data_IF_274863840535
#
_entry.id   IF_274863840535
#
_cell.length_a   1.000
_cell.length_b   1.000
_cell.length_c   1.000
_cell.angle_alpha   90.00
_cell.angle_beta   90.00
_cell.angle_gamma   90.00
#
_symmetry.space_group_name_H-M   'P 1'
#
loop_
_entity.id
_entity.type
_entity.pdbx_description
1 polymer ?
#
# COMPACT_ATOMS: atom_id res chain seq x y z
N UNK A 1 37.53 5.85 4.54
CA UNK A 1 36.35 6.10 4.04
C UNK A 1 35.22 6.12 4.86
N UNK A 2 34.44 7.29 4.45
CA UNK A 2 33.23 7.82 5.66
C UNK A 2 32.40 6.67 5.25
N UNK A 3 31.63 5.59 6.13
CA UNK A 3 30.33 5.03 5.56
C UNK A 3 29.63 6.35 4.92
N UNK A 4 28.92 5.63 3.93
CA UNK A 4 27.48 6.80 3.92
C UNK A 4 26.55 6.62 4.61
N UNK A 5 26.25 7.49 5.29
CA UNK A 5 25.04 7.81 6.32
C UNK A 5 23.97 6.81 6.02
N UNK A 6 23.87 6.04 6.93
CA UNK A 6 22.54 4.85 6.82
C UNK A 6 21.15 5.73 6.55
N UNK A 7 20.49 4.90 5.68
CA UNK A 7 19.37 5.65 4.94
C UNK A 7 18.17 4.70 5.59
N UNK A 8 17.38 5.77 6.30
CA UNK A 8 15.89 5.40 6.43
C UNK A 8 14.97 4.04 6.10
N UNK A 9 14.89 3.04 6.40
CA UNK A 9 13.67 1.98 5.44
C UNK A 9 12.59 2.73 5.97
N UNK A 10 11.70 2.30 5.11
CA UNK A 10 10.54 3.36 4.53
C UNK A 10 9.50 1.98 4.71
N UNK A 11 8.33 1.86 5.00
CA UNK A 11 7.35 0.66 5.26
C UNK A 11 5.87 1.68 4.58
N UNK A 12 5.92 0.88 3.40
CA UNK A 12 4.12 1.43 3.21
C UNK A 12 3.47 0.29 3.38
N UNK A 13 1.87 0.81 4.14
CA UNK A 13 0.29 0.31 4.11
C UNK A 13 -0.43 0.81 3.01
N UNK A 14 -1.48 0.48 2.71
CA UNK A 14 -2.53 1.23 1.86
C UNK A 14 -3.78 0.49 2.68
N UNK A 15 -4.84 1.25 2.90
CA UNK A 15 -6.21 0.31 3.15
C UNK A 15 -7.07 1.59 2.36
N UNK A 16 -8.18 0.98 2.08
CA UNK A 16 -9.38 1.59 1.40
C UNK A 16 -10.65 1.82 2.29
N UNK A 17 -11.18 3.25 2.64
CA UNK A 17 -12.08 3.81 3.06
C UNK A 17 -13.65 4.25 2.60
N UNK A 18 -13.15 4.03 0.71
CA UNK A 18 -14.26 3.98 -0.30
C UNK A 18 -15.22 2.70 0.54
N UNK A 19 -16.37 3.39 0.24
CA UNK A 19 -17.51 1.96 0.55
C UNK A 19 -18.16 1.66 -0.64
N UNK A 20 -17.95 0.69 -0.52
CA UNK A 20 -18.70 0.14 -1.61
C UNK A 20 -19.77 -0.09 -2.08
N UNK A 21 -20.56 0.54 -3.03
CA UNK A 21 -21.93 0.23 -3.26
C UNK A 21 -22.40 -0.88 -3.44
N UNK A 22 -21.76 -1.43 -3.97
CA UNK A 22 -22.89 -3.10 -4.29
C UNK A 22 -22.75 -4.17 -3.01
N UNK A 23 -21.54 -4.00 -2.19
CA UNK A 23 -20.96 -4.72 -1.20
C UNK A 23 -20.57 -6.18 -1.87
N UNK A 24 -20.09 -6.16 -2.93
CA UNK A 24 -20.45 -7.45 -3.46
C UNK A 24 -18.53 -8.13 -3.30
N UNK A 25 -17.98 -9.53 -3.22
CA UNK A 25 -16.84 -9.82 -2.87
C UNK A 25 -15.58 -9.02 -3.91
N UNK A 26 -16.72 -9.17 -5.28
CA UNK A 26 -15.73 -8.52 -6.15
C UNK A 26 -15.28 -7.09 -6.30
N UNK A 27 -16.36 -6.11 -6.03
CA UNK A 27 -15.91 -4.81 -5.29
C UNK A 27 -14.58 -4.76 -4.32
N UNK A 28 -14.88 -5.43 -3.37
CA UNK A 28 -13.82 -5.61 -2.15
C UNK A 28 -12.47 -5.91 -2.84
N UNK A 29 -11.90 -7.05 -3.60
CA UNK A 29 -11.37 -8.07 -4.11
C UNK A 29 -10.36 -6.34 -5.38
N UNK A 30 -10.94 -5.59 -6.07
CA UNK A 30 -11.07 -4.63 -7.04
C UNK A 30 -10.24 -3.61 -6.07
N UNK A 31 -11.03 -3.25 -4.87
CA UNK A 31 -10.41 -2.26 -3.85
C UNK A 31 -9.31 -2.70 -3.75
N UNK A 32 -8.92 -3.36 -3.13
CA UNK A 32 -8.03 -4.37 -2.53
C UNK A 32 -6.53 -4.28 -3.40
N UNK A 33 -6.48 -5.03 -4.80
CA UNK A 33 -5.93 -4.38 -6.17
C UNK A 33 -5.45 -2.91 -6.05
N UNK A 34 -6.64 -2.32 -6.23
CA UNK A 34 -6.27 -0.75 -5.90
C UNK A 34 -5.33 -0.58 -5.25
N UNK A 35 -5.54 -0.82 -4.07
CA UNK A 35 -4.65 -0.42 -2.96
C UNK A 35 -3.42 -0.82 -2.98
N UNK A 36 -2.96 -1.96 -3.86
CA UNK A 36 -1.97 -2.31 -3.96
C UNK A 36 -1.22 -1.52 -5.07
N UNK A 37 -1.70 -1.29 -6.42
CA UNK A 37 -1.10 -0.83 -7.23
C UNK A 37 -1.03 0.82 -7.11
N UNK A 38 -1.83 1.65 -5.99
CA UNK A 38 -1.27 2.77 -5.27
C UNK A 38 0.00 2.54 -4.14
N UNK A 39 0.00 1.62 -3.73
CA UNK A 39 1.54 1.53 -2.80
C UNK A 39 2.80 1.19 -3.64
N UNK A 40 2.33 0.26 -4.73
CA UNK A 40 3.70 0.32 -5.63
C UNK A 40 3.86 1.69 -6.67
N UNK A 41 2.66 2.34 -6.71
CA UNK A 41 3.17 3.96 -7.44
C UNK A 41 4.06 4.64 -6.38
N UNK A 42 3.41 4.71 -5.61
CA UNK A 42 4.13 5.07 -4.42
C UNK A 42 5.53 4.83 -3.92
N UNK A 43 5.77 3.57 -3.71
CA UNK A 43 6.89 2.83 -3.91
C UNK A 43 7.96 3.49 -5.06
N UNK A 44 7.68 3.44 -6.22
CA UNK A 44 8.36 3.70 -7.17
C UNK A 44 8.94 4.93 -7.73
N UNK A 45 7.90 6.39 -6.39
CA UNK A 45 8.06 7.55 -6.34
C UNK A 45 9.32 7.52 -5.47
N UNK A 46 9.31 7.40 -4.55
CA UNK A 46 9.90 7.11 -3.24
C UNK A 46 11.23 6.53 -3.70
N UNK A 47 11.58 5.37 -4.73
CA UNK A 47 12.92 4.61 -4.82
C UNK A 47 13.38 5.50 -6.23
N UNK A 48 13.09 6.40 -6.70
CA UNK A 48 13.30 7.19 -7.77
C UNK A 48 14.15 8.21 -6.96
N UNK A 49 13.40 9.58 -6.05
CA UNK A 49 13.95 10.04 -4.84
C UNK A 49 15.64 9.31 -4.65
N UNK A 50 15.65 8.53 -4.08
CA UNK A 50 17.06 8.06 -3.99
C UNK A 50 17.88 8.00 -2.72
N UNK A 51 16.79 8.59 -1.71
CA UNK A 51 17.62 8.88 -0.21
C UNK A 51 17.10 7.90 0.75
N UNK A 52 16.40 6.82 -0.04
CA UNK A 52 16.07 6.16 1.43
C UNK A 52 16.87 5.08 1.42
N UNK A 53 16.27 4.06 2.34
CA UNK A 53 17.12 2.61 3.00
C UNK A 53 16.39 1.90 1.71
N UNK A 54 15.85 0.74 2.46
CA UNK A 54 14.86 -0.59 1.88
C UNK A 54 13.06 -0.20 1.55
N UNK A 55 12.45 0.05 0.46
CA UNK A 55 11.35 0.62 0.54
C UNK A 55 10.40 -0.85 0.33
N UNK A 56 9.46 -1.24 1.85
CA UNK A 56 8.52 -2.36 1.18
C UNK A 56 7.37 -2.10 1.55
N UNK A 57 6.51 -2.67 0.90
CA UNK A 57 5.00 -3.01 1.09
C UNK A 57 4.33 -3.66 2.43
N UNK A 58 3.84 -3.39 2.91
CA UNK A 58 3.13 -4.13 4.00
C UNK A 58 1.64 -4.51 4.31
N UNK A 59 1.79 -5.62 3.85
CA UNK A 59 -0.03 -6.23 4.38
C UNK A 59 -0.76 -5.28 5.44
N UNK A 60 -0.10 -4.69 6.81
CA UNK A 60 -0.71 -4.20 7.41
C UNK A 60 0.61 -3.54 8.57
N UNK A 61 0.42 -1.94 8.70
CA UNK A 61 1.54 -1.54 9.47
C UNK A 61 2.19 -1.87 10.28
N UNK A 62 3.20 -2.11 9.92
CA UNK A 62 4.97 -2.28 10.80
C UNK A 62 5.66 -1.85 11.85
N UNK A 63 6.36 -1.84 12.48
CA UNK A 63 7.44 -1.36 13.68
C UNK A 63 9.02 -1.97 12.82
N UNK A 64 8.63 -2.75 11.89
CA UNK A 64 9.88 -2.90 10.95
C UNK A 64 10.63 -2.24 10.60
N UNK A 65 10.58 -1.38 9.85
CA UNK A 65 10.37 0.33 9.00
C UNK A 65 10.99 1.25 10.06
N UNK A 66 11.61 2.17 9.95
CA UNK A 66 12.08 3.10 10.64
C UNK A 66 10.72 4.09 10.54
N UNK A 67 10.99 4.01 9.62
CA UNK A 67 9.11 4.80 8.75
C UNK A 67 7.98 4.18 8.05
N UNK A 68 6.64 5.03 8.82
CA UNK A 68 5.66 4.14 7.85
C UNK A 68 4.97 4.85 7.89
N UNK A 69 4.56 5.17 6.22
CA UNK A 69 3.71 5.75 5.16
C UNK A 69 2.58 4.90 5.11
N UNK A 70 1.28 5.25 5.72
CA UNK A 70 0.34 5.15 5.73
C UNK A 70 -1.00 5.80 4.79
N UNK A 71 -1.45 4.57 3.62
CA UNK A 71 -2.24 5.62 3.16
C UNK A 71 -3.72 5.23 3.38
N UNK A 72 -4.89 5.77 3.11
CA UNK A 72 -6.15 5.26 2.79
C UNK A 72 -6.49 6.47 1.97
N UNK A 73 -7.41 5.14 0.96
CA UNK A 73 -8.13 5.96 0.36
C UNK A 73 -9.41 6.40 0.01
N UNK A 74 -9.69 7.37 -0.10
CA UNK A 74 -11.11 8.10 0.37
C UNK A 74 -11.69 7.76 -0.71
N UNK A 75 -11.41 8.27 -2.12
CA UNK A 75 -12.00 8.43 -3.17
C UNK A 75 -11.19 7.83 -4.41
N UNK A 76 -11.63 7.65 -5.41
CA UNK A 76 -11.48 6.73 -6.59
C UNK A 76 -12.04 6.23 -7.64
N UNK A 77 -12.62 6.92 -8.73
CA UNK A 77 -13.54 7.11 -9.74
C UNK A 77 -13.02 7.07 -10.90
N UNK A 78 -11.59 7.43 -11.47
CA UNK A 78 -11.40 7.10 -12.59
C UNK A 78 -11.38 8.92 -12.47
N UNK A 79 -12.04 9.79 -12.57
CA UNK A 79 -12.08 11.44 -12.16
C UNK A 79 -11.42 12.10 -11.03
N UNK A 80 -11.38 11.31 -9.74
CA UNK A 80 -10.31 11.64 -8.69
C UNK A 80 -10.32 10.89 -7.90
N UNK A 81 -9.06 11.40 -7.43
CA UNK A 81 -8.36 10.17 -6.09
C UNK A 81 -8.37 11.11 -5.51
N UNK A 82 -8.73 10.55 -4.15
CA UNK A 82 -8.17 11.23 -2.38
C UNK A 82 -7.54 10.80 -1.91
N UNK A 83 -6.66 10.48 -1.88
CA UNK A 83 -5.85 9.82 -0.35
C UNK A 83 -5.40 10.69 0.73
N UNK A 84 -5.80 10.04 1.80
CA UNK A 84 -5.04 10.14 3.55
C UNK A 84 -3.85 9.50 3.57
N UNK A 85 -2.66 10.62 3.47
CA UNK A 85 -1.27 10.23 4.16
C UNK A 85 -0.86 10.47 5.38
N UNK A 86 -0.42 9.77 5.79
CA UNK A 86 0.06 9.59 7.67
C UNK A 86 1.46 9.03 7.43
N UNK A 87 2.78 9.90 7.80
CA UNK A 87 3.59 9.48 7.70
C UNK A 87 4.33 9.43 9.34
N UNK A 88 4.71 8.26 9.93
CA UNK A 88 4.82 7.90 11.50
C UNK A 88 6.07 7.39 11.28
N UNK A 89 7.23 7.73 12.46
CA UNK A 89 8.47 7.00 12.86
C UNK A 89 8.10 5.88 13.54
N UNK A 90 8.91 4.84 14.31
CA UNK A 90 8.84 4.03 14.98
C UNK A 90 8.65 4.38 16.39
N UNK A 91 8.95 5.87 16.36
CA UNK A 91 9.16 6.07 18.02
C UNK A 91 7.21 6.21 18.07
N UNK A 92 6.53 6.16 16.94
CA UNK A 92 5.18 6.42 16.92
C UNK A 92 4.76 7.68 16.95
N UNK A 93 5.72 8.53 16.62
CA UNK A 93 5.45 9.91 16.40
C UNK A 93 4.30 10.35 15.00
N UNK A 94 3.87 11.10 14.79
CA UNK A 94 3.37 11.23 13.56
C UNK A 94 4.46 12.56 12.91
N UNK A 95 5.00 11.95 11.95
CA UNK A 95 5.94 13.30 11.41
C UNK A 95 5.23 14.34 10.44
N UNK A 96 4.15 13.65 9.62
CA UNK A 96 3.21 13.89 8.79
C UNK A 96 2.12 13.25 8.63
N UNK A 97 0.86 14.66 8.03
CA UNK A 97 -0.05 13.87 7.67
C UNK A 97 -1.31 15.24 6.74
N UNK A 98 -1.58 14.60 5.33
CA UNK A 98 -2.49 15.53 4.82
C UNK A 98 -3.09 14.50 4.29
N UNK A 99 -4.01 15.59 3.74
CA UNK A 99 -5.11 14.88 2.69
C UNK A 99 -5.00 14.76 1.07
N UNK A 100 -4.02 14.18 -0.02
CA UNK A 100 -4.08 14.66 -1.22
C UNK A 100 -5.41 14.53 -2.29
N UNK A 101 -5.88 15.26 -3.16
CA UNK A 101 -6.69 15.30 -3.83
C UNK A 101 -5.84 15.29 -4.86
N UNK A 102 -6.30 14.92 -6.22
CA UNK A 102 -6.03 15.08 -7.75
C UNK A 102 -7.39 15.12 -8.56
N UNK A 103 -7.67 15.46 -9.85
CA UNK A 103 -9.10 14.98 -10.52
C UNK A 103 -7.92 15.28 -12.43
N UNK A 104 -8.20 14.30 -12.46
CA UNK A 104 -7.87 14.24 -13.99
C UNK A 104 -8.05 14.87 -15.20
N UNK A 105 -7.40 15.59 -15.94
CA UNK A 105 -7.96 16.30 -17.39
C UNK A 105 -8.06 14.78 -18.36
N UNK A 106 -8.76 15.55 -19.51
CA UNK A 106 -8.76 15.08 -20.41
C UNK A 106 -7.26 14.64 -20.92
N UNK A 107 -5.97 15.35 -20.87
CA UNK A 107 -4.51 15.11 -21.16
C UNK A 107 -4.09 14.07 -20.71
N UNK A 108 -4.11 13.69 -19.43
CA UNK A 108 -3.37 12.68 -18.76
C UNK A 108 -3.85 11.20 -19.29
N UNK A 109 -5.31 11.16 -20.12
CA UNK A 109 -5.59 10.00 -20.61
C UNK A 109 -5.35 9.83 -22.18
N UNK A 110 -4.73 11.31 -22.29
CA UNK A 110 -3.62 10.63 -23.90
C UNK A 110 -2.96 9.43 -24.40
N UNK A 111 -2.31 8.98 -23.00
CA UNK A 111 -1.26 7.55 -23.22
C UNK A 111 -2.08 6.84 -22.54
N UNK A 112 -2.61 5.89 -22.81
CA UNK A 112 -3.51 4.60 -22.10
C UNK A 112 -2.34 3.71 -21.54
N UNK A 113 -1.18 4.31 -21.23
CA UNK A 113 -0.19 3.65 -20.28
C UNK A 113 -0.04 4.47 -19.19
N UNK A 114 0.28 5.55 -19.08
CA UNK A 114 0.52 6.52 -17.87
C UNK A 114 -0.53 6.44 -17.12
N UNK A 115 -0.13 6.92 -15.59
CA UNK A 115 -1.07 6.97 -14.50
C UNK A 115 -1.56 8.17 -14.45
N UNK A 116 -2.61 8.25 -14.51
CA UNK A 116 -3.44 10.13 -14.86
C UNK A 116 -3.38 10.83 -13.30
N UNK A 117 -3.00 10.16 -12.18
CA UNK A 117 -2.62 10.80 -11.01
C UNK A 117 -1.22 10.55 -10.59
N UNK A 118 -0.03 10.62 -11.83
CA UNK A 118 0.88 10.55 -11.45
C UNK A 118 1.37 11.14 -10.59
N UNK A 119 1.18 13.09 -10.69
CA UNK A 119 1.78 14.47 -10.01
C UNK A 119 1.35 14.15 -8.31
N UNK A 120 0.10 13.44 -8.05
CA UNK A 120 -0.19 13.31 -6.59
C UNK A 120 0.90 12.62 -5.91
N UNK A 121 1.39 11.30 -6.44
CA UNK A 121 3.21 10.63 -6.04
C UNK A 121 3.84 12.03 -5.67
N UNK A 122 4.05 12.23 -6.85
CA UNK A 122 5.26 13.07 -6.65
C UNK A 122 5.32 14.21 -5.93
N UNK A 123 4.15 15.03 -5.08
CA UNK A 123 4.00 15.60 -4.63
C UNK A 123 3.79 15.29 -3.45
N UNK A 124 3.19 14.01 -3.14
CA UNK A 124 3.18 13.30 -1.37
C UNK A 124 4.80 13.05 -1.68
N UNK A 125 5.43 12.40 -2.24
CA UNK A 125 7.06 11.95 -2.06
C UNK A 125 7.62 14.05 -1.76
N UNK A 126 7.44 14.78 -2.32
CA UNK A 126 8.15 15.99 -2.27
C UNK A 126 7.68 16.06 -0.47
N UNK A 127 7.14 16.13 -0.35
CA UNK A 127 6.59 16.85 1.19
C UNK A 127 6.81 15.73 1.97
N UNK A 128 7.14 14.29 2.09
CA UNK A 128 7.49 13.41 2.32
C UNK A 128 9.22 13.60 2.71
N UNK A 129 9.83 13.91 1.99
CA UNK A 129 11.42 14.28 1.61
C UNK A 129 11.66 15.65 2.70
N UNK A 130 10.53 16.43 2.57
CA UNK A 130 11.23 17.50 3.15
C UNK A 130 10.40 17.09 4.71
N UNK A 131 9.48 16.77 5.11
CA UNK A 131 9.29 16.66 6.57
C UNK A 131 10.59 16.15 7.88
N UNK A 132 10.55 14.51 6.45
CA UNK A 132 11.69 13.31 7.43
C UNK A 132 13.03 14.47 7.31
N UNK A 133 13.58 15.28 6.48
CA UNK A 133 14.83 15.81 6.71
C UNK A 133 14.94 16.89 7.38
N UNK A 134 13.54 17.66 7.66
CA UNK A 134 14.00 18.54 8.85
C UNK A 134 13.86 18.40 9.72
N UNK A 135 13.55 16.82 10.37
CA UNK A 135 13.26 16.35 11.66
C UNK A 135 15.02 15.85 11.73
N UNK A 136 14.95 15.93 12.99
CA UNK A 136 16.48 15.71 13.56
C UNK A 136 16.35 14.12 13.86
N UNK A 137 16.75 13.31 12.80
CA UNK A 137 16.59 11.88 13.17
C UNK A 137 18.33 11.37 13.69
N UNK A 138 18.13 10.64 14.70
CA UNK A 138 19.13 9.55 14.69
C UNK A 138 19.18 8.09 14.79
N UNK A 139 18.96 8.24 13.03
CA UNK A 139 19.28 6.57 12.42
C UNK A 139 19.70 5.78 12.85
N UNK A 140 20.68 5.38 13.98
CA UNK A 140 20.85 4.17 14.77
C UNK A 140 20.06 4.37 16.10
N UNK A 141 19.55 4.93 16.34
CA UNK A 141 18.20 5.40 17.74
C UNK A 141 17.42 4.26 17.09
N UNK A 142 16.60 5.03 15.70
CA UNK A 142 15.27 4.21 15.08
C UNK A 142 15.46 3.26 14.75
N UNK A 143 16.83 2.65 14.45
CA UNK A 143 16.83 1.46 13.87
C UNK A 143 16.95 0.42 15.66
N UNK A 144 17.75 0.66 16.23
CA UNK A 144 17.90 -0.10 17.66
C UNK A 144 16.38 0.23 18.58
N UNK A 145 15.43 1.16 18.44
CA UNK A 145 14.11 1.23 18.69
C UNK A 145 13.14 0.10 17.86
N UNK A 146 13.00 0.19 16.69
CA UNK A 146 13.00 -0.83 15.82
C UNK A 146 12.57 -2.23 16.19
N UNK A 147 14.07 -2.28 16.24
CA UNK A 147 14.32 -3.88 16.87
C UNK A 147 13.59 -4.08 18.02
N UNK A 148 14.01 -3.35 18.90
CA UNK A 148 13.22 -3.78 20.29
C UNK A 148 11.59 -3.49 20.54
N UNK A 149 10.74 -2.90 19.81
CA UNK A 149 9.63 -2.73 19.39
C UNK A 149 9.09 -4.08 18.42
N UNK A 150 9.78 -4.42 17.67
CA UNK A 150 9.43 -5.82 17.04
C UNK A 150 9.55 -6.64 17.71
N UNK A 151 10.43 -7.09 18.57
CA UNK A 151 10.94 -8.28 19.88
C UNK A 151 9.95 -8.11 20.88
N UNK A 152 9.23 -7.13 21.21
CA UNK A 152 8.24 -6.60 21.91
C UNK A 152 7.08 -6.72 21.47
N UNK A 153 6.84 -6.79 20.53
CA UNK A 153 5.62 -7.52 19.91
C UNK A 153 5.55 -8.21 19.30
N UNK A 154 6.30 -9.34 19.21
CA UNK A 154 6.65 -10.54 18.65
C UNK A 154 6.40 -11.64 19.93
N UNK A 155 7.43 -10.98 20.67
CA UNK A 155 7.44 -11.56 21.87
C UNK A 155 7.42 -11.11 23.24
N UNK A 156 6.05 -10.90 23.93
CA UNK A 156 6.16 -9.29 24.74
C UNK A 156 7.00 -9.62 26.13
N UNK A 157 7.47 -10.74 26.67
CA UNK A 157 8.17 -11.25 27.44
C UNK A 157 9.99 -11.53 27.33
N UNK A 158 10.16 -10.63 26.06
CA UNK A 158 11.34 -10.57 25.88
C UNK A 158 12.11 -9.72 26.31
N UNK A 159 11.51 -8.10 26.33
CA UNK A 159 12.68 -7.39 26.80
C UNK A 159 11.12 -6.18 27.18
N UNK A 160 10.73 -6.54 28.68
CA UNK A 160 9.59 -5.29 29.43
C UNK A 160 10.36 -4.69 29.72
N UNK A 161 11.11 -4.50 30.02
CA UNK A 161 11.79 -3.14 31.07
C UNK A 161 12.93 -2.02 30.24
N UNK A 162 12.82 -3.12 28.66
CA UNK A 162 13.88 -1.85 27.82
C UNK A 162 13.12 -0.71 27.21
N UNK A 163 11.69 -0.71 26.91
CA UNK A 163 11.19 0.15 26.23
C UNK A 163 10.41 0.70 26.96
N UNK A 164 10.59 2.41 27.05
CA UNK A 164 9.26 3.21 27.97
C UNK A 164 8.38 3.43 26.47
N UNK A 165 6.59 3.72 27.47
CA UNK A 165 5.76 4.14 26.51
C UNK A 165 5.46 5.42 27.02
N UNK A 166 5.08 6.62 26.48
CA UNK A 166 4.79 7.63 27.46
C UNK A 166 3.88 8.53 26.55
N UNK A 167 2.51 8.48 26.81
CA UNK A 167 2.03 9.60 25.43
C UNK A 167 1.69 9.41 24.37
N UNK A 168 1.82 7.74 23.75
CA UNK A 168 2.09 6.83 22.48
C UNK A 168 3.21 6.59 21.80
N UNK A 169 3.95 7.26 22.55
CA UNK A 169 5.35 7.46 22.14
C UNK A 169 6.79 6.46 22.70
N UNK A 170 7.21 6.03 21.92
CA UNK A 170 7.90 4.67 22.17
C UNK A 170 9.26 5.16 22.09
N UNK A 171 9.87 4.75 23.73
CA UNK A 171 11.63 5.48 23.78
C UNK A 171 12.40 4.27 24.69
N UNK A 172 14.00 3.77 24.44
CA UNK A 172 14.50 3.40 24.82
C UNK A 172 15.04 3.71 26.08
N UNK A 173 14.64 2.63 27.17
CA UNK A 173 14.21 2.83 28.71
C UNK A 173 16.37 2.14 28.85
N UNK A 174 16.81 1.02 28.08
CA UNK A 174 17.95 0.48 28.32
C UNK A 174 18.20 -0.09 27.12
N UNK A 175 19.80 0.10 26.53
CA UNK A 175 20.15 -1.11 25.63
C UNK A 175 20.51 -2.39 25.93
N UNK A 176 19.76 -3.34 25.10
CA UNK A 176 20.33 -4.66 25.17
C UNK A 176 21.86 -4.65 24.97
N UNK A 177 22.56 -5.45 25.63
CA UNK A 177 23.96 -6.14 25.27
C UNK A 177 23.83 -6.60 23.80
N UNK A 178 25.07 -6.25 22.91
CA UNK A 178 25.31 -6.73 22.01
C UNK A 178 25.10 -7.96 21.36
N UNK A 179 25.49 -8.72 22.50
CA UNK A 179 25.75 -10.14 22.60
C UNK A 179 25.13 -10.52 23.36
N UNK A 180 23.54 -10.09 23.22
CA UNK A 180 22.00 -10.55 24.00
C UNK A 180 22.02 -11.96 23.01
N UNK A 181 21.79 -13.30 23.26
CA UNK A 181 21.11 -14.23 22.34
C UNK A 181 19.63 -14.27 22.56
N UNK A 182 18.96 -13.79 23.08
CA UNK A 182 17.60 -13.46 22.54
C UNK A 182 17.86 -12.54 21.68
N UNK A 183 18.42 -10.97 21.65
CA UNK A 183 18.33 -10.19 20.57
C UNK A 183 18.58 -10.77 19.40
N UNK A 184 20.21 -11.75 19.00
CA UNK A 184 20.02 -12.59 18.13
C UNK A 184 18.99 -13.16 17.51
N UNK A 185 18.30 -14.12 18.11
CA UNK A 185 17.26 -14.99 17.97
C UNK A 185 15.89 -13.82 17.16
N UNK A 186 15.68 -12.90 17.85
CA UNK A 186 14.62 -12.00 17.63
C UNK A 186 14.68 -11.35 16.24
N UNK A 187 16.50 -11.13 16.14
CA UNK A 187 16.59 -10.38 14.41
C UNK A 187 16.63 -11.37 13.27
N UNK A 188 16.71 -12.51 14.12
CA UNK A 188 16.70 -13.62 13.02
C UNK A 188 15.24 -13.50 12.81
N UNK A 189 14.44 -14.14 13.91
CA UNK A 189 12.69 -14.06 13.18
C UNK A 189 12.37 -12.71 12.43
N UNK A 190 12.90 -11.36 12.99
CA UNK A 190 12.18 -10.35 11.87
C UNK A 190 13.21 -10.30 10.70
N UNK A 191 14.27 -11.02 10.48
CA UNK A 191 14.55 -11.28 9.30
C UNK A 191 13.60 -12.48 7.83
N UNK A 192 13.19 -13.61 9.02
CA UNK A 192 12.07 -14.19 8.06
C UNK A 192 10.40 -13.68 8.16
N UNK A 193 10.36 -12.53 8.81
CA UNK A 193 9.52 -11.64 8.49
C UNK A 193 9.54 -11.17 7.51
N UNK A 194 10.71 -10.41 6.83
CA UNK A 194 10.52 -9.50 5.88
C UNK A 194 11.16 -10.32 5.04
N UNK A 195 11.92 -11.83 4.58
CA UNK A 195 11.58 -12.38 3.82
C UNK A 195 10.20 -12.88 3.47
N UNK A 196 9.25 -13.16 3.69
CA UNK A 196 7.52 -12.96 3.74
C UNK A 196 7.78 -12.22 2.93
N UNK A 197 7.96 -10.43 3.27
CA UNK A 197 7.10 -9.49 2.43
C UNK A 197 7.91 -9.19 1.44
N UNK A 198 9.41 -9.54 1.37
CA UNK A 198 10.11 -9.66 0.14
C UNK A 198 9.13 -10.28 -1.12
N UNK A 199 8.76 -11.72 -0.12
CA UNK A 199 8.37 -12.80 -1.21
C UNK A 199 6.94 -11.93 -1.93
N UNK A 200 5.97 -11.71 -1.18
CA UNK A 200 5.12 -11.06 -1.48
C UNK A 200 5.21 -9.51 -2.73
N UNK A 201 6.27 -9.07 -2.05
CA UNK A 201 6.65 -7.26 -3.04
C UNK A 201 7.15 -8.21 -3.99
N UNK A 202 7.34 -8.99 -4.59
CA UNK A 202 8.25 -9.51 -6.01
C UNK A 202 6.81 -10.13 -6.95
N UNK A 203 6.39 -10.71 -5.80
CA UNK A 203 5.13 -10.91 -6.47
C UNK A 203 4.28 -10.26 -7.00
N UNK A 204 3.36 -9.26 -6.21
CA UNK A 204 2.78 -8.16 -6.24
C UNK A 204 3.48 -7.03 -7.64
N UNK A 205 4.51 -6.86 -7.51
CA UNK A 205 5.42 -6.24 -8.57
C UNK A 205 5.28 -6.90 -9.79
N UNK A 206 5.24 -8.40 -9.71
CA UNK A 206 4.67 -8.72 -11.54
C UNK A 206 3.57 -8.46 -11.75
N UNK A 207 2.20 -8.83 -11.02
CA UNK A 207 1.18 -8.65 -11.24
C UNK A 207 0.44 -7.08 -11.61
N UNK A 208 1.38 -6.14 -10.77
CA UNK A 208 1.07 -4.76 -10.95
C UNK A 208 1.18 -4.20 -11.88
N UNK A 209 2.18 -4.90 -12.81
CA UNK A 209 2.46 -4.77 -14.47
C UNK A 209 2.02 -5.24 -15.65
N UNK A 210 1.21 -6.13 -14.85
CA UNK A 210 0.25 -7.03 -15.69
C UNK A 210 -1.07 -6.17 -15.63
N UNK A 211 -1.84 -5.47 -14.73
CA UNK A 211 -3.12 -5.31 -13.74
C UNK A 211 -2.98 -3.42 -13.99
N UNK A 212 -1.83 -2.97 -14.55
CA UNK A 212 -2.00 -1.62 -14.91
C UNK A 212 -2.73 -1.31 -16.09
N UNK A 213 -2.28 -1.91 -16.90
CA UNK A 213 -3.13 -1.30 -18.47
C UNK A 213 -4.21 -1.43 -18.47
N UNK A 214 -4.72 -2.54 -17.51
CA UNK A 214 -6.29 -2.74 -17.92
C UNK A 214 -6.96 -1.47 -16.84
N UNK A 215 -6.12 -1.73 -15.65
CA UNK A 215 -6.74 -0.61 -14.68
C UNK A 215 -6.68 0.74 -15.08
N UNK A 216 -6.27 1.31 -15.62
CA UNK A 216 -6.25 2.61 -16.73
C UNK A 216 -7.00 2.88 -17.63
N UNK A 217 -7.26 1.73 -18.16
CA UNK A 217 -8.51 1.51 -19.50
C UNK A 217 -10.22 1.72 -18.72
N UNK A 218 -9.87 1.13 -17.81
CA UNK A 218 -11.03 0.90 -16.52
C UNK A 218 -11.59 2.48 -16.11
N UNK A 219 -10.60 3.60 -15.38
CA UNK A 219 -10.35 4.61 -15.16
C UNK A 219 -10.47 5.80 -16.04
N UNK A 220 -10.21 5.65 -17.30
CA UNK A 220 -10.56 6.11 -18.51
C UNK A 220 -12.11 6.39 -18.85
N UNK A 221 -12.55 4.61 -18.59
CA UNK A 221 -14.15 4.93 -18.81
C UNK A 221 -14.78 5.16 -18.03
N UNK A 222 -14.51 4.89 -17.25
CA UNK A 222 -15.16 5.81 -16.01
C UNK A 222 -15.59 6.98 -15.75
N UNK A 223 -14.20 7.78 -15.85
CA UNK A 223 -14.17 8.91 -15.96
C UNK A 223 -15.33 9.80 -17.52
N UNK A 224 -14.72 9.02 -18.85
CA UNK A 224 -15.86 9.38 -19.57
C UNK A 224 -17.38 9.44 -19.23
N UNK A 225 -17.57 8.04 -18.80
CA UNK A 225 -18.88 7.91 -18.25
C UNK A 225 -19.29 9.11 -17.11
N UNK A 226 -18.79 9.46 -16.54
CA UNK A 226 -19.19 10.36 -15.09
C UNK A 226 -18.84 11.82 -15.65
N UNK A 227 -17.95 12.03 -16.99
CA UNK A 227 -18.38 13.41 -17.56
C UNK A 227 -19.89 13.37 -18.26
N UNK A 228 -20.07 12.54 -18.89
CA UNK A 228 -20.94 12.53 -19.66
C UNK A 228 -22.52 12.49 -18.90
N UNK A 229 -22.70 11.98 -17.72
CA UNK A 229 -23.94 11.86 -16.81
C UNK A 229 -23.76 13.31 -16.58
N UNK A 230 -22.66 14.38 -16.21
CA UNK A 230 -22.83 15.47 -15.57
C UNK A 230 -23.44 16.85 -17.08
N UNK A 231 -22.88 16.01 -18.16
CA UNK A 231 -23.57 17.17 -19.43
C UNK A 231 -24.91 16.77 -19.12
N UNK A 232 -25.46 16.04 -19.04
CA UNK A 232 -26.88 15.65 -18.93
C UNK A 232 -27.36 15.99 -18.32
N UNK A 233 -26.82 16.44 -16.72
CA UNK A 233 -27.13 16.82 -15.63
C UNK A 233 -27.46 18.40 -15.62
N UNK A 234 -26.82 18.95 -16.16
CA UNK A 234 -26.51 20.51 -17.05
C UNK A 234 -27.43 20.84 -17.79
N UNK A 235 -27.25 20.24 -19.23
CA UNK A 235 -28.59 20.07 -20.39
C UNK A 235 -30.00 20.05 -20.06
N UNK A 236 -30.04 19.92 -18.77
CA UNK A 236 -31.68 19.76 -18.27
C UNK A 236 -32.35 18.84 -19.27
N UNK A 237 -32.39 17.96 -19.91
CA UNK A 237 -32.80 17.43 -20.98
C UNK A 237 -34.09 17.19 -20.54
N UNK A 238 -35.07 17.94 -20.86
CA UNK A 238 -36.70 18.18 -21.37
C UNK A 238 -36.42 17.13 -22.53
N UNK A 239 -37.67 16.80 -21.83
CA UNK A 239 -38.55 15.48 -23.09
C UNK A 239 -38.59 15.78 -24.57
N UNK A 240 -38.61 17.62 -24.58
CA UNK A 240 -38.66 17.81 -25.92
C UNK A 240 -37.76 17.91 -27.01
N UNK A 241 -36.12 17.72 -26.37
CA UNK A 241 -35.31 17.49 -26.60
C UNK A 241 -34.38 16.35 -27.57
N UNK A 242 -35.93 14.92 -27.04
CA UNK A 242 -35.29 14.01 -27.64
C UNK A 242 -36.23 13.17 -29.00
N UNK A 243 -36.62 14.67 -29.67
CA UNK A 243 -37.40 14.23 -30.75
C UNK A 243 -36.28 14.48 -31.96
N UNK A 244 -35.03 14.94 -32.03
CA UNK A 244 -34.23 15.65 -33.34
C UNK A 244 -33.24 14.18 -33.57
N UNK A 245 -32.65 14.23 -34.76
CA UNK A 245 -31.78 13.08 -35.06
C UNK A 245 -30.35 12.75 -33.96
N UNK A 246 -29.78 14.51 -33.76
CA UNK A 246 -29.17 14.45 -33.36
C UNK A 246 -29.08 13.99 -31.42
N UNK A 247 -30.35 13.18 -30.93
CA UNK A 247 -30.06 12.68 -29.72
C UNK A 247 -30.50 10.62 -30.02
N UNK A 248 -30.46 9.95 -31.36
CA UNK A 248 -30.05 8.32 -31.72
C UNK A 248 -28.47 8.79 -31.80
N UNK A 249 -27.97 9.83 -32.43
CA UNK A 249 -26.43 9.55 -31.86
C UNK A 249 -25.54 9.75 -30.66
N UNK A 250 -26.32 10.72 -29.85
CA UNK A 250 -26.17 10.92 -28.39
C UNK A 250 -26.47 9.66 -27.81
N UNK A 251 -27.43 8.85 -27.77
CA UNK A 251 -27.76 7.84 -27.11
C UNK A 251 -26.73 6.61 -27.23
N UNK A 252 -26.20 6.69 -29.14
CA UNK A 252 -25.62 5.71 -29.26
C UNK A 252 -24.05 5.84 -28.78
N UNK A 253 -23.46 6.98 -28.59
CA UNK A 253 -22.17 7.26 -27.88
C UNK A 253 -22.47 7.33 -26.82
N UNK A 254 -23.43 7.17 -25.69
CA UNK A 254 -23.57 6.73 -24.11
C UNK A 254 -23.53 5.23 -23.92
N UNK A 255 -24.27 4.62 -24.93
CA UNK A 255 -24.71 3.31 -24.86
C UNK A 255 -23.37 2.50 -25.31
N UNK A 256 -22.15 3.15 -26.84
CA UNK A 256 -20.82 2.70 -26.36
C UNK A 256 -19.98 2.98 -25.20
N UNK A 257 -20.01 4.34 -25.02
CA UNK A 257 -19.40 4.83 -23.33
C UNK A 257 -19.51 3.67 -22.41
N UNK A 258 -20.75 3.33 -22.13
CA UNK A 258 -21.38 2.34 -21.06
C UNK A 258 -21.12 0.76 -21.58
N UNK A 259 -20.94 0.50 -22.62
CA UNK A 259 -20.91 -0.63 -23.04
C UNK A 259 -19.10 -1.28 -22.49
N UNK A 260 -18.66 0.14 -23.37
CA UNK A 260 -16.64 0.27 -22.94
C UNK A 260 -16.16 -0.33 -21.69
N UNK A 261 -16.83 0.59 -20.81
CA UNK A 261 -16.67 0.66 -19.18
C UNK A 261 -16.92 -0.63 -18.64
N UNK A 262 -18.23 -1.42 -19.44
CA UNK A 262 -18.32 -2.63 -18.68
C UNK A 262 -17.55 -3.96 -19.15
N UNK A 263 -16.95 -3.87 -20.53
CA UNK A 263 -16.00 -4.61 -20.95
C UNK A 263 -14.46 -4.40 -20.13
N UNK A 264 -14.35 -3.41 -20.14
CA UNK A 264 -12.83 -2.63 -19.32
C UNK A 264 -13.41 -3.38 -17.58
N UNK A 265 -14.28 -3.02 -17.20
CA UNK A 265 -14.59 -3.79 -16.03
C UNK A 265 -14.52 -5.18 -15.42
N UNK A 266 -14.84 -5.93 -16.59
CA UNK A 266 -14.98 -7.74 -16.76
C UNK A 266 -13.37 -8.18 -16.94
N UNK A 267 -12.91 -7.55 -17.93
CA UNK A 267 -11.50 -7.57 -18.27
C UNK A 267 -10.51 -7.52 -16.96
N UNK A 268 -10.57 -6.02 -16.49
CA UNK A 268 -9.62 -5.90 -15.24
C UNK A 268 -10.15 -6.95 -13.93
N UNK A 269 -12.03 -7.36 -13.83
CA UNK A 269 -11.92 -8.39 -13.10
C UNK A 269 -11.57 -9.77 -12.86
N UNK A 270 -11.33 -10.11 -14.41
CA UNK A 270 -10.71 -11.59 -14.80
C UNK A 270 -8.95 -10.99 -14.14
N UNK A 271 -8.48 -10.12 -14.47
CA UNK A 271 -7.28 -10.04 -13.67
C UNK A 271 -6.99 -9.82 -12.17
N UNK A 272 -7.85 -9.40 -11.80
CA UNK A 272 -8.38 -9.06 -10.08
C UNK A 272 -8.16 -11.01 -10.00
N UNK A 273 -9.04 -11.56 -10.42
CA UNK A 273 -9.38 -13.02 -9.87
C UNK A 273 -8.19 -13.66 -10.00
N UNK A 274 -7.45 -13.63 -11.16
CA UNK A 274 -6.42 -14.15 -11.38
C UNK A 274 -5.06 -13.85 -10.65
N UNK A 275 -4.94 -13.01 -9.96
CA UNK A 275 -3.86 -11.98 -8.64
C UNK A 275 -4.21 -13.09 -7.50
N UNK A 276 -5.88 -12.56 -7.06
CA UNK A 276 -6.27 -13.61 -6.28
C UNK A 276 -5.53 -14.92 -5.91
N UNK A 277 -5.68 -15.45 -7.04
CA UNK A 277 -5.32 -16.61 -7.05
C UNK A 277 -3.91 -17.12 -6.99
N UNK A 278 -3.19 -16.22 -7.67
CA UNK A 278 -1.68 -16.55 -7.33
C UNK A 278 -1.51 -15.41 -6.24
N UNK A 279 -1.78 -14.74 -5.72
CA UNK A 279 -1.55 -14.08 -4.01
C UNK A 279 -2.15 -15.67 -2.84
N UNK A 280 -2.77 -16.05 -3.54
CA UNK A 280 -3.98 -17.17 -2.31
C UNK A 280 -3.06 -17.86 -1.36
N UNK A 281 -1.44 -18.47 -2.09
CA UNK A 281 -0.85 -19.17 -1.51
C UNK A 281 0.81 -18.80 -1.81
N UNK A 282 1.41 -18.65 -0.35
CA UNK A 282 2.45 -18.19 -0.58
C UNK A 282 3.34 -19.70 0.40
N UNK A 283 4.63 -19.92 -0.52
CA UNK A 283 5.47 -20.47 0.31
C UNK A 283 6.57 -19.92 0.86
N UNK A 284 6.88 -20.10 1.95
CA UNK A 284 8.45 -18.95 2.96
C UNK A 284 9.33 -20.25 3.23
N UNK A 285 10.57 -20.44 2.98
CA UNK A 285 11.52 -21.45 3.89
C UNK A 285 12.07 -20.98 4.58
N UNK A 286 11.83 -20.97 6.18
CA UNK A 286 12.26 -20.72 7.30
C UNK A 286 12.86 -21.62 8.22
N UNK A 287 13.93 -21.69 8.72
CA UNK A 287 14.67 -22.63 10.14
C UNK A 287 14.25 -23.83 9.51
N UNK A 288 14.72 -24.25 8.21
CA UNK A 288 15.00 -25.74 6.89
C UNK A 288 13.71 -25.89 7.05
N UNK A 289 12.41 -25.64 7.25
CA UNK A 289 11.37 -25.87 6.82
C UNK A 289 10.60 -24.78 5.69
N UNK A 290 9.67 -25.54 4.81
CA UNK A 290 8.58 -24.84 3.89
C UNK A 290 7.57 -24.88 4.42
N UNK A 291 6.52 -23.53 4.58
CA UNK A 291 5.90 -22.86 5.42
C UNK A 291 4.53 -22.48 4.59
N UNK A 292 3.57 -23.40 3.99
CA UNK A 292 2.69 -23.06 3.42
C UNK A 292 1.48 -21.74 3.86
N UNK A 293 1.57 -20.21 3.41
CA UNK A 293 0.50 -19.52 4.02
C UNK A 293 -0.87 -19.47 2.98
N UNK A 294 -1.86 -19.92 3.41
CA UNK A 294 -3.01 -19.58 2.52
C UNK A 294 -4.06 -17.99 2.95
N UNK A 295 -4.98 -17.67 2.12
CA UNK A 295 -5.83 -16.73 2.39
C UNK A 295 -5.12 -15.71 1.89
N UNK A 296 -6.16 -14.32 2.39
CA UNK A 296 -5.68 -12.78 2.01
C UNK A 296 -4.16 -12.97 2.60
N UNK A 297 -3.75 -11.64 1.93
CA UNK A 297 -2.07 -11.62 2.41
C UNK A 297 -2.02 -11.11 3.80
N UNK A 298 -2.77 -9.89 4.47
CA UNK A 298 -3.13 -9.55 5.67
C UNK A 298 -3.64 -11.36 6.44
N UNK A 299 -3.99 -12.10 6.20
CA UNK A 299 -4.27 -13.46 7.20
C UNK A 299 -2.50 -14.02 6.74
N UNK A 300 -2.46 -14.39 5.44
CA UNK A 300 -0.95 -14.64 5.10
C UNK A 300 -0.03 -14.25 6.44
N UNK A 301 -0.33 -13.06 6.80
CA UNK A 301 1.44 -12.12 7.27
C UNK A 301 0.89 -12.72 8.92
N UNK A 302 -0.50 -12.69 9.18
CA UNK A 302 -1.11 -12.61 10.63
C UNK A 302 -0.39 -14.28 11.26
N UNK A 303 -0.79 -15.34 10.46
CA UNK A 303 -0.47 -16.56 10.37
C UNK A 303 1.12 -16.85 10.02
N UNK A 304 1.79 -16.40 9.51
CA UNK A 304 3.00 -15.91 9.30
C UNK A 304 4.00 -15.62 11.37
N UNK A 305 3.22 -14.50 11.17
CA UNK A 305 3.69 -14.02 12.12
C UNK A 305 3.18 -15.23 13.91
N UNK A 306 2.00 -15.52 13.72
CA UNK A 306 1.78 -16.18 14.54
C UNK A 306 3.11 -17.69 14.71
N UNK A 307 3.29 -18.21 13.39
CA UNK A 307 3.99 -18.80 13.25
C UNK A 307 6.01 -18.43 13.60
N UNK A 308 5.87 -17.44 13.73
CA UNK A 308 7.03 -17.11 14.01
C UNK A 308 7.65 -16.94 15.77
N UNK A 309 6.54 -16.92 16.27
CA UNK A 309 6.19 -17.11 17.83
C UNK A 309 6.53 -18.27 18.15
N UNK A 310 6.12 -19.47 17.27
CA UNK A 310 5.75 -20.83 17.59
C UNK A 310 7.30 -21.27 17.47
N UNK A 311 8.25 -21.30 16.64
CA UNK A 311 9.21 -20.85 16.28
C UNK A 311 10.15 -20.49 17.26
N UNK A 312 10.02 -19.44 17.83
CA UNK A 312 10.69 -18.89 19.25
C UNK A 312 10.40 -19.62 21.00
N UNK A 313 9.45 -20.19 20.52
CA UNK A 313 9.15 -21.31 22.07
C UNK A 313 9.80 -22.27 21.88
N UNK A 314 9.63 -22.63 20.96
CA UNK A 314 10.35 -24.44 20.50
C UNK A 314 12.30 -23.72 21.08
N UNK A 315 12.81 -22.70 20.52
CA UNK A 315 13.77 -22.42 20.44
C UNK A 315 14.30 -21.64 22.06
N UNK A 316 13.25 -21.68 22.53
CA UNK A 316 13.16 -21.27 24.10
C UNK A 316 13.29 -22.16 24.90
N UNK A 317 13.11 -23.35 24.71
CA UNK A 317 12.98 -24.79 25.51
C UNK A 317 14.08 -25.51 25.44
N UNK A 318 14.96 -25.23 24.77
CA UNK A 318 16.32 -25.96 24.02
C UNK A 318 17.35 -25.48 24.62
#
# INVERSE_FOLDING_TARGET
MGSAPARLDVGISVSTKVRNKSGTDMESAFRETEALLIGQRLRGELERDGDWGVIRLFPEPSVIPQLTVQLSILASDGRELVVDAIVRSVAGETMWSSVYRDISVNDDYTNDKTDPFADLYVTMVNDIVHWVSSASHQETYLRSLSSLRHASELVPEAFPDYLGKEAGLYSIRREPSREDPMLTRLNRLRDYELLFVDTIDEQLANVSREVSDAYYLWMKSSKEQLDWLDLRRERGVSAETLRNESTFTRLQAVYAAHRSLKIHEQELFELVLELENETRATAVYANEQVFKLSGTLEQQYQEWRATLRRINDLESTL
#
